data_IF_956806108023
#
_entry.id   IF_956806108023
#
_cell.length_a   1.000
_cell.length_b   1.000
_cell.length_c   1.000
_cell.angle_alpha   90.00
_cell.angle_beta   90.00
_cell.angle_gamma   90.00
#
_symmetry.space_group_name_H-M   'P 1'
#
loop_
_entity.id
_entity.type
_entity.pdbx_description
1 polymer ?
#
# COMPACT_ATOMS: atom_id res chain seq x y z
N UNK A 1 -10.53 10.85 20.05
CA UNK A 1 -10.33 11.07 18.48
C UNK A 1 -11.19 9.74 17.78
N UNK A 2 -11.71 9.96 17.08
CA UNK A 2 -12.30 8.42 16.30
C UNK A 2 -11.89 8.31 14.86
N UNK A 3 -11.40 7.55 14.65
CA UNK A 3 -10.80 6.78 13.34
C UNK A 3 -11.26 6.99 12.10
N UNK A 4 -11.48 7.87 11.26
CA UNK A 4 -12.26 7.85 9.93
C UNK A 4 -11.76 6.87 8.91
N UNK A 5 -10.70 6.41 8.82
CA UNK A 5 -9.84 5.83 7.54
C UNK A 5 -9.17 4.43 8.01
N UNK A 6 -9.32 3.92 7.40
CA UNK A 6 -8.21 2.40 7.73
C UNK A 6 -7.53 2.17 6.20
N UNK A 7 -6.02 1.51 6.64
CA UNK A 7 -5.98 1.23 5.45
C UNK A 7 -5.62 -0.59 5.73
N UNK A 8 -5.54 -1.35 4.77
CA UNK A 8 -5.89 -3.08 4.78
C UNK A 8 -4.65 -3.14 3.65
N UNK A 9 -3.10 -3.58 4.41
CA UNK A 9 -2.39 -4.53 3.12
C UNK A 9 -3.23 -5.61 3.40
N UNK A 10 -3.40 -5.83 1.45
CA UNK A 10 -3.53 -7.57 1.08
C UNK A 10 -2.42 -7.98 0.32
N UNK A 11 -2.93 -9.24 0.21
CA UNK A 11 -2.06 -9.53 -0.90
C UNK A 11 -2.68 -10.60 -1.80
N UNK A 12 -2.42 -10.76 -3.06
CA UNK A 12 -3.23 -11.68 -4.30
C UNK A 12 -3.29 -12.93 -4.14
N UNK A 13 -2.65 -13.36 -3.20
CA UNK A 13 -2.77 -15.00 -3.23
C UNK A 13 -3.60 -15.41 -2.38
N UNK A 14 -4.16 -14.23 -1.49
CA UNK A 14 -5.50 -14.42 -0.80
C UNK A 14 -6.77 -14.69 -1.42
N UNK A 15 -7.50 -14.34 -2.34
CA UNK A 15 -8.30 -14.41 -3.17
C UNK A 15 -8.32 -15.64 -4.84
N UNK A 16 -6.79 -15.64 -5.14
CA UNK A 16 -6.58 -16.02 -6.38
C UNK A 16 -5.12 -16.65 -6.54
N UNK A 17 -4.97 -17.46 -5.38
CA UNK A 17 -3.48 -18.15 -5.16
C UNK A 17 -3.04 -18.60 -6.86
N UNK A 18 -3.54 -18.75 -7.69
CA UNK A 18 -3.17 -19.15 -8.99
C UNK A 18 -3.83 -18.56 -10.54
N UNK A 19 -2.99 -18.33 -11.54
CA UNK A 19 -3.90 -17.86 -12.73
C UNK A 19 -5.16 -18.56 -12.79
N UNK A 20 -6.53 -18.62 -13.26
CA UNK A 20 -7.37 -18.79 -13.14
C UNK A 20 -8.14 -19.57 -14.53
N UNK A 21 -7.61 -18.73 -15.61
CA UNK A 21 -7.83 -19.10 -17.13
C UNK A 21 -6.35 -18.64 -18.21
N UNK A 22 -5.69 -17.54 -17.82
CA UNK A 22 -4.96 -16.85 -18.69
C UNK A 22 -5.41 -16.46 -19.65
N UNK A 23 -6.32 -15.42 -19.16
CA UNK A 23 -7.29 -14.31 -20.07
C UNK A 23 -7.70 -13.26 -19.34
N UNK A 24 -7.06 -12.28 -18.97
CA UNK A 24 -7.28 -10.80 -18.43
C UNK A 24 -8.26 -9.96 -18.37
N UNK A 25 -9.34 -10.61 -19.25
CA UNK A 25 -10.40 -9.82 -19.95
C UNK A 25 -11.49 -11.13 -19.63
N UNK A 26 -11.30 -11.85 -18.68
CA UNK A 26 -12.35 -12.61 -17.79
C UNK A 26 -12.11 -13.62 -17.03
N UNK A 27 -12.63 -13.01 -16.07
CA UNK A 27 -12.38 -13.85 -14.43
C UNK A 27 -12.96 -15.11 -14.93
N UNK A 28 -12.69 -15.83 -14.45
CA UNK A 28 -13.27 -17.61 -13.64
C UNK A 28 -13.72 -17.87 -12.39
N UNK A 29 -14.50 -17.16 -12.21
CA UNK A 29 -14.80 -16.91 -10.73
C UNK A 29 -14.93 -18.30 -9.69
N UNK A 30 -15.07 -19.34 -10.42
CA UNK A 30 -14.87 -20.80 -9.92
C UNK A 30 -13.43 -21.07 -9.28
N UNK A 31 -12.38 -20.38 -9.69
CA UNK A 31 -11.27 -20.42 -9.38
C UNK A 31 -10.51 -19.46 -8.38
N UNK A 32 -11.50 -18.14 -7.93
CA UNK A 32 -11.32 -17.67 -6.63
C UNK A 32 -11.54 -18.39 -5.54
N UNK A 33 -10.38 -17.63 -4.40
CA UNK A 33 -10.95 -18.17 -2.81
C UNK A 33 -11.01 -16.91 -2.21
N UNK A 34 -12.27 -16.36 -2.56
CA UNK A 34 -12.98 -15.71 -1.50
C UNK A 34 -13.18 -16.29 -0.15
N UNK A 35 -12.89 -17.19 0.37
CA UNK A 35 -13.78 -18.22 1.50
C UNK A 35 -12.13 -18.22 2.13
N UNK A 36 -11.12 -18.10 1.61
CA UNK A 36 -9.95 -17.99 2.35
C UNK A 36 -9.61 -17.49 3.32
N UNK A 37 -9.03 -17.99 4.46
CA UNK A 37 -8.57 -17.70 6.07
C UNK A 37 -8.46 -16.42 5.97
N UNK A 38 -7.74 -15.56 4.87
CA UNK A 38 -7.39 -14.46 5.09
C UNK A 38 -8.37 -13.16 4.28
N UNK A 39 -9.10 -14.06 3.91
CA UNK A 39 -10.39 -12.86 2.70
C UNK A 39 -11.25 -13.19 4.17
N UNK A 40 -11.72 -14.06 4.94
CA UNK A 40 -12.46 -13.89 6.66
C UNK A 40 -12.00 -13.03 7.05
N UNK A 41 -11.04 -12.74 7.26
CA UNK A 41 -9.91 -11.51 8.42
C UNK A 41 -10.37 -10.43 7.66
N UNK A 42 -10.65 -10.28 6.64
CA UNK A 42 -10.51 -8.98 5.44
C UNK A 42 -12.20 -8.74 6.15
N UNK A 43 -13.15 -9.39 5.69
CA UNK A 43 -14.44 -9.50 6.01
C UNK A 43 -14.56 -8.92 7.80
N UNK A 44 -13.97 -9.61 8.26
CA UNK A 44 -14.36 -8.72 10.03
C UNK A 44 -13.78 -7.59 10.11
N UNK A 45 -12.94 -6.67 9.29
CA UNK A 45 -12.10 -5.79 9.58
C UNK A 45 -13.57 -4.66 8.62
N UNK A 46 -13.61 -5.64 7.42
CA UNK A 46 -14.87 -4.67 6.81
C UNK A 46 -16.46 -4.40 7.27
N UNK A 47 -16.49 -5.06 7.54
CA UNK A 47 -17.94 -5.20 8.96
C UNK A 47 -17.44 -4.46 9.94
N UNK A 48 -16.26 -4.34 10.86
CA UNK A 48 -16.79 -3.56 11.71
C UNK A 48 -16.30 -1.80 11.33
N UNK A 49 -15.85 -1.98 9.94
CA UNK A 49 -15.77 -0.12 9.51
C UNK A 49 -17.04 0.07 8.64
N UNK A 50 -17.58 -0.53 8.16
CA UNK A 50 -18.87 -0.64 7.39
C UNK A 50 -19.94 0.00 8.52
N UNK A 51 -19.97 -1.11 9.74
CA UNK A 51 -20.67 -0.78 11.41
C UNK A 51 -20.16 0.27 11.91
N UNK A 52 -18.95 1.04 11.86
CA UNK A 52 -18.82 2.61 12.37
C UNK A 52 -18.53 3.55 11.75
N UNK A 53 -19.23 3.77 10.05
CA UNK A 53 -18.62 4.47 9.12
C UNK A 53 -17.00 4.98 9.04
N UNK A 54 -16.05 4.15 9.03
CA UNK A 54 -14.91 4.48 8.71
C UNK A 54 -14.98 3.73 7.54
N UNK A 55 -14.01 4.91 6.41
CA UNK A 55 -13.36 4.71 5.43
C UNK A 55 -12.37 3.90 5.32
N UNK A 56 -12.55 2.90 4.31
CA UNK A 56 -11.19 2.03 3.70
C UNK A 56 -10.55 1.71 2.74
N UNK A 57 -9.01 2.13 2.97
CA UNK A 57 -8.07 2.22 1.80
C UNK A 57 -7.48 0.38 1.47
N UNK A 58 -7.93 0.48 0.66
CA UNK A 58 -7.56 -1.38 0.13
C UNK A 58 -5.68 -1.01 -0.40
N UNK A 59 -4.84 -1.52 -0.07
CA UNK A 59 -3.66 -1.35 -0.43
C UNK A 59 -2.70 -2.77 -0.99
N UNK A 60 -2.78 -3.10 -2.03
CA UNK A 60 -1.68 -4.17 -2.28
C UNK A 60 -0.39 -4.41 -1.93
N UNK A 61 0.08 -5.50 -1.28
CA UNK A 61 1.60 -4.90 -0.38
C UNK A 61 2.37 -5.30 -1.42
N UNK A 62 2.18 -6.13 -2.02
CA UNK A 62 3.02 -7.08 -3.48
C UNK A 62 2.54 -7.94 -4.10
N UNK A 63 3.06 -8.85 -4.91
CA UNK A 63 2.80 -10.18 -5.50
C UNK A 63 3.80 -10.91 -4.70
N UNK A 64 3.37 -11.58 -3.77
CA UNK A 64 4.03 -12.35 -2.87
C UNK A 64 4.22 -13.29 -3.47
N UNK A 65 5.73 -14.09 -3.66
CA UNK A 65 5.47 -15.59 -3.36
C UNK A 65 5.17 -16.53 -2.12
N UNK A 66 4.86 -17.53 -2.55
CA UNK A 66 4.54 -18.36 -1.55
C UNK A 66 5.13 -18.26 -0.23
N UNK A 67 5.13 -17.62 0.42
CA UNK A 67 5.83 -17.26 1.92
C UNK A 67 4.81 -17.96 3.32
N UNK A 68 5.51 -18.83 3.70
CA UNK A 68 5.60 -19.05 5.17
C UNK A 68 5.60 -18.03 6.16
N UNK A 69 4.49 -17.02 6.48
CA UNK A 69 5.21 -16.00 7.33
C UNK A 69 5.37 -16.04 8.63
N UNK A 70 5.08 -17.35 8.84
CA UNK A 70 5.59 -17.98 10.63
C UNK A 70 7.00 -18.21 10.45
N UNK A 71 7.15 -18.92 9.69
CA UNK A 71 8.49 -19.31 9.14
C UNK A 71 9.65 -18.68 8.43
N UNK A 72 9.11 -18.02 7.86
CA UNK A 72 9.96 -17.08 7.07
C UNK A 72 10.98 -17.68 5.91
N UNK A 73 10.51 -18.67 5.70
CA UNK A 73 11.04 -19.56 4.83
C UNK A 73 10.09 -19.45 3.47
N UNK A 74 10.74 -19.03 2.60
CA UNK A 74 10.02 -18.68 0.81
C UNK A 74 10.17 -20.04 0.40
N UNK A 75 9.08 -21.30 0.83
CA UNK A 75 9.51 -22.47 -0.66
C UNK A 75 9.33 -22.45 -1.85
N UNK A 76 9.61 -21.53 -2.40
CA UNK A 76 10.15 -21.50 -3.73
C UNK A 76 9.04 -21.22 -5.04
N UNK A 77 7.90 -20.71 -4.52
CA UNK A 77 6.74 -20.40 -5.34
C UNK A 77 6.54 -19.45 -5.72
N UNK A 78 6.46 -18.61 -7.02
CA UNK A 78 6.31 -17.71 -7.45
C UNK A 78 5.01 -17.43 -7.57
N UNK A 79 4.48 -16.76 -7.46
CA UNK A 79 2.86 -15.91 -7.64
C UNK A 79 2.72 -15.61 -9.18
N UNK A 80 2.11 -16.03 -9.71
CA UNK A 80 2.21 -15.57 -11.51
C UNK A 80 2.10 -14.55 -11.92
N UNK A 81 2.06 -13.96 -10.66
CA UNK A 81 1.79 -11.72 -10.93
C UNK A 81 3.66 -11.08 -10.78
N UNK A 82 4.24 -12.45 -9.94
CA UNK A 82 5.09 -12.12 -9.80
C UNK A 82 6.39 -11.54 -10.46
N UNK A 83 6.98 -10.45 -10.67
CA UNK A 83 8.09 -9.52 -11.41
C UNK A 83 9.37 -10.79 -11.20
N UNK A 84 9.50 -11.14 -11.96
CA UNK A 84 10.96 -12.31 -12.05
C UNK A 84 11.78 -11.54 -11.63
N UNK A 85 12.33 -10.38 -11.44
CA UNK A 85 13.85 -9.77 -11.55
C UNK A 85 13.46 -9.33 -10.56
N UNK A 86 12.29 -8.91 -9.54
CA UNK A 86 12.47 -8.64 -8.22
C UNK A 86 12.31 -9.78 -7.16
N UNK A 87 11.83 -10.85 -7.86
CA UNK A 87 12.10 -12.31 -7.28
C UNK A 87 13.26 -12.95 -7.22
N UNK A 88 14.00 -12.75 -8.25
CA UNK A 88 15.49 -13.16 -8.55
C UNK A 88 16.39 -12.48 -7.38
N UNK A 89 16.25 -10.94 -7.34
CA UNK A 89 17.23 -10.48 -6.64
C UNK A 89 16.72 -10.43 -5.11
N UNK A 90 15.70 -10.38 -4.90
CA UNK A 90 14.91 -10.62 -3.73
C UNK A 90 13.96 -11.47 -3.43
N UNK A 91 13.94 -12.85 -2.82
CA UNK A 91 13.28 -13.46 -2.97
C UNK A 91 12.21 -13.59 -1.70
N UNK A 92 12.11 -12.43 -1.43
CA UNK A 92 11.16 -12.13 0.01
C UNK A 92 9.68 -11.85 -0.24
N UNK A 93 9.14 -11.16 0.72
CA UNK A 93 7.84 -11.21 0.84
C UNK A 93 7.34 -9.75 -0.24
N UNK A 94 7.80 -9.42 -0.85
CA UNK A 94 7.51 -8.66 -1.40
C UNK A 94 7.79 -8.17 -2.66
N UNK A 95 7.68 -8.68 -4.03
CA UNK A 95 7.92 -8.53 -5.53
C UNK A 95 6.81 -7.88 -6.34
N UNK A 96 7.33 -7.05 -7.34
CA UNK A 96 6.85 -6.19 -8.08
C UNK A 96 5.80 -7.12 -9.01
N UNK A 97 4.83 -6.39 -9.95
CA UNK A 97 3.97 -6.87 -10.57
C UNK A 97 4.38 -7.15 -12.23
N UNK A 98 4.57 -8.15 -13.11
CA UNK A 98 5.38 -8.15 -14.46
C UNK A 98 3.89 -8.27 -15.30
N UNK A 99 2.79 -8.71 -14.84
CA UNK A 99 1.84 -9.08 -15.66
C UNK A 99 0.61 -7.99 -15.21
N UNK A 100 0.32 -7.10 -15.78
CA UNK A 100 0.04 -5.82 -15.11
C UNK A 100 -1.14 -6.09 -15.79
N UNK A 101 -1.72 -6.73 -17.04
CA UNK A 101 -3.07 -7.15 -17.19
C UNK A 101 -3.59 -8.26 -16.35
N UNK A 102 -2.92 -9.26 -16.13
CA UNK A 102 -4.00 -10.41 -15.11
C UNK A 102 -3.95 -9.75 -13.65
N UNK A 103 -2.78 -8.72 -13.50
CA UNK A 103 -2.98 -8.31 -12.33
C UNK A 103 -4.25 -6.88 -11.78
N UNK A 104 -4.37 -6.20 -13.21
CA UNK A 104 -5.82 -5.49 -13.24
C UNK A 104 -7.10 -6.45 -13.67
N UNK A 105 -6.86 -7.74 -13.89
CA UNK A 105 -8.07 -8.55 -13.51
C UNK A 105 -8.23 -9.05 -12.25
N UNK A 106 -7.33 -9.62 -12.14
CA UNK A 106 -7.35 -10.43 -10.24
C UNK A 106 -7.65 -9.45 -9.01
N UNK A 107 -7.20 -7.69 -9.63
CA UNK A 107 -7.94 -6.92 -8.32
C UNK A 107 -8.66 -6.16 -8.68
N UNK A 108 -9.17 -6.30 -9.72
CA UNK A 108 -10.93 -5.79 -10.25
C UNK A 108 -11.64 -6.69 -9.56
N UNK A 109 -11.54 -7.71 -10.24
CA UNK A 109 -12.25 -8.83 -9.94
C UNK A 109 -12.49 -8.94 -8.12
N UNK A 110 -11.63 -8.59 -7.03
CA UNK A 110 -11.72 -9.00 -5.79
C UNK A 110 -12.65 -7.67 -5.07
N UNK A 111 -12.05 -6.45 -5.70
CA UNK A 111 -12.96 -5.49 -5.28
C UNK A 111 -14.26 -5.28 -5.84
N UNK A 112 -14.10 -5.37 -7.24
CA UNK A 112 -15.87 -5.60 -7.44
C UNK A 112 -16.57 -6.69 -6.73
N UNK A 113 -16.34 -7.92 -6.33
CA UNK A 113 -16.80 -8.78 -5.53
C UNK A 113 -17.19 -7.90 -4.17
N UNK A 114 -16.28 -7.36 -3.01
CA UNK A 114 -16.26 -6.61 -1.97
C UNK A 114 -17.38 -5.60 -2.19
N UNK A 115 -17.19 -4.94 -3.27
CA UNK A 115 -18.33 -3.73 -3.60
C UNK A 115 -19.45 -4.49 -3.60
N UNK A 116 -19.98 -5.38 -4.94
CA UNK A 116 -21.32 -5.41 -5.31
C UNK A 116 -21.50 -7.02 -4.62
N UNK A 117 -21.14 -7.96 -4.82
CA UNK A 117 -21.23 -8.97 -3.74
C UNK A 117 -21.70 -9.19 -2.35
N UNK A 118 -20.25 -8.73 -1.63
CA UNK A 118 -20.29 -8.17 -0.24
C UNK A 118 -21.02 -7.13 0.17
N UNK A 119 -21.14 -5.62 -0.88
CA UNK A 119 -22.06 -4.59 -0.32
C UNK A 119 -21.35 -4.22 0.76
N UNK A 120 -20.09 -4.11 0.44
CA UNK A 120 -19.11 -2.62 1.18
C UNK A 120 -19.27 -1.44 0.66
N UNK A 121 -19.68 -0.66 1.17
CA UNK A 121 -19.66 0.87 1.03
C UNK A 121 -18.42 1.58 1.27
N UNK A 122 -18.15 0.92 2.82
CA UNK A 122 -16.62 1.54 3.93
C UNK A 122 -15.74 1.69 2.66
N UNK A 123 -15.26 0.55 1.61
CA UNK A 123 -13.80 0.93 0.37
C UNK A 123 -14.25 1.93 -0.09
N UNK A 124 -13.47 2.98 0.19
CA UNK A 124 -13.91 4.10 -0.69
C UNK A 124 -12.27 4.95 -1.30
N UNK A 125 -11.33 4.05 -0.99
CA UNK A 125 -10.00 4.33 -1.39
C UNK A 125 -8.78 2.49 -2.15
N UNK A 126 -8.72 3.27 -3.09
CA UNK A 126 -7.17 2.19 -3.89
C UNK A 126 -6.04 2.34 -4.06
N UNK A 127 -5.14 1.68 -3.14
CA UNK A 127 -3.78 1.78 -3.79
C UNK A 127 -3.33 1.05 -4.05
N UNK A 128 -3.22 0.86 -5.49
CA UNK A 128 -2.38 -0.19 -6.33
C UNK A 128 -1.29 -0.78 -5.68
N UNK A 129 -0.45 -0.52 -5.20
CA UNK A 129 0.83 -1.02 -4.72
C UNK A 129 1.39 0.05 -3.84
N UNK A 130 1.90 -0.86 -3.00
CA UNK A 130 2.87 0.00 -1.41
C UNK A 130 4.27 -0.16 -1.68
N UNK A 131 4.59 1.38 -2.02
CA UNK A 131 5.73 1.78 -1.89
C UNK A 131 6.70 1.52 -3.36
N UNK A 132 6.09 1.70 -4.11
CA UNK A 132 6.63 1.18 -5.84
C UNK A 132 7.98 1.74 -5.76
N UNK A 133 8.34 2.56 -5.14
CA UNK A 133 9.59 3.60 -5.42
C UNK A 133 10.98 3.08 -4.56
N UNK A 134 9.72 1.93 -3.11
CA UNK A 134 11.12 1.30 -2.53
C UNK A 134 12.05 0.72 -2.81
N UNK A 135 13.29 0.91 -1.95
CA UNK A 135 14.94 0.77 -2.30
C UNK A 135 15.41 -0.16 -1.16
N UNK A 136 14.92 -0.43 -0.04
CA UNK A 136 15.17 -0.83 0.96
C UNK A 136 16.18 -1.80 0.81
N UNK A 137 17.58 -1.98 1.36
CA UNK A 137 18.38 -3.02 1.36
C UNK A 137 17.69 -4.31 1.81
N UNK A 138 17.85 -5.28 1.11
CA UNK A 138 17.20 -6.88 1.24
C UNK A 138 15.96 -6.99 0.87
N UNK A 139 14.81 -6.23 0.02
CA UNK A 139 13.98 -6.10 -0.37
C UNK A 139 13.41 -6.05 -1.82
N UNK A 140 14.99 -6.25 -2.13
CA UNK A 140 15.33 -6.42 -3.66
C UNK A 140 14.54 -4.80 -4.09
N UNK A 141 14.77 -4.31 -5.60
CA UNK A 141 14.14 -3.69 -5.90
C UNK A 141 12.63 -4.10 -6.47
N UNK A 142 11.37 -2.90 -6.03
CA UNK A 142 10.16 -3.15 -6.60
C UNK A 142 10.23 -2.71 -8.03
N UNK A 143 9.07 -1.97 -8.45
CA UNK A 143 8.61 -1.32 -9.19
C UNK A 143 8.93 -0.49 -9.96
N UNK A 144 9.77 0.42 -8.72
CA UNK A 144 10.33 1.57 -9.09
C UNK A 144 11.87 1.52 -10.04
N UNK A 145 12.63 0.22 -9.86
CA UNK A 145 13.57 0.35 -10.66
C UNK A 145 13.94 -0.84 -11.53
N UNK A 146 12.76 -1.77 -11.84
CA UNK A 146 12.83 -2.92 -12.41
C UNK A 146 14.24 -3.55 -12.33
N UNK A 147 14.77 -4.05 -13.33
CA UNK A 147 16.18 -4.83 -13.28
C UNK A 147 17.32 -3.64 -13.22
N UNK A 148 16.37 -2.39 -12.91
CA UNK A 148 17.58 -1.90 -12.58
C UNK A 148 18.52 -0.66 -12.84
N UNK A 149 18.69 -1.46 -14.23
CA UNK A 149 19.40 -0.16 -15.11
C UNK A 149 19.06 -0.19 -16.08
N UNK A 150 17.91 -0.42 -16.59
CA UNK A 150 17.40 0.00 -17.58
C UNK A 150 15.97 0.35 -17.99
N UNK A 151 15.01 -0.22 -16.78
CA UNK A 151 13.35 0.19 -16.62
C UNK A 151 12.96 1.00 -15.96
N UNK A 152 12.64 1.99 -15.79
CA UNK A 152 12.47 3.48 -14.24
C UNK A 152 11.04 2.82 -14.18
N UNK A 153 10.22 3.41 -13.42
CA UNK A 153 9.20 3.38 -12.74
C UNK A 153 8.42 3.70 -14.02
N UNK A 154 8.05 4.03 -15.08
CA UNK A 154 7.50 4.69 -15.99
C UNK A 154 7.36 3.24 -16.68
N UNK A 155 8.13 2.02 -16.55
CA UNK A 155 7.37 0.98 -17.73
C UNK A 155 7.36 -0.15 -16.49
N UNK A 156 7.14 0.51 -15.36
CA UNK A 156 6.72 -0.65 -14.22
C UNK A 156 5.50 -0.06 -13.68
N UNK A 157 5.62 0.52 -12.70
CA UNK A 157 4.62 1.09 -11.66
C UNK A 157 3.37 1.63 -12.99
N UNK A 158 4.17 2.78 -13.60
CA UNK A 158 2.91 3.26 -14.44
C UNK A 158 2.19 2.68 -15.88
N UNK A 159 2.76 1.67 -16.24
CA UNK A 159 1.61 0.49 -16.76
C UNK A 159 0.69 -0.23 -15.73
N UNK A 160 1.28 -0.53 -15.10
CA UNK A 160 0.19 -1.43 -14.18
C UNK A 160 -0.74 -0.48 -13.43
N UNK A 161 -0.31 0.84 -12.97
CA UNK A 161 -1.98 1.71 -12.91
C UNK A 161 -2.58 1.99 -14.07
N UNK A 162 -2.20 1.93 -15.03
CA UNK A 162 -3.22 2.33 -15.86
C UNK A 162 -3.93 1.64 -16.75
N UNK A 163 -3.58 -0.03 -16.60
CA UNK A 163 -3.80 -1.40 -17.00
C UNK A 163 -4.96 -1.49 -15.64
N UNK A 164 -4.53 -1.08 -14.88
CA UNK A 164 -5.70 -1.66 -13.38
C UNK A 164 -6.96 -0.54 -13.41
N UNK A 165 -6.43 0.79 -13.72
CA UNK A 165 -7.57 1.58 -14.03
C UNK A 165 -8.86 1.47 -15.20
N UNK A 166 -8.01 1.31 -16.33
CA UNK A 166 -8.93 0.83 -17.46
C UNK A 166 -9.72 -0.63 -17.45
N UNK A 167 -9.33 -1.27 -16.40
CA UNK A 167 -10.18 -2.38 -16.28
C UNK A 167 -10.84 -2.27 -15.13
N UNK A 168 -10.87 -1.27 -14.03
CA UNK A 168 -11.78 -1.12 -13.22
C UNK A 168 -12.69 -0.30 -13.89
N UNK A 169 -12.50 0.61 -14.88
CA UNK A 169 -13.65 1.33 -16.05
C UNK A 169 -14.47 0.86 -16.72
N UNK A 170 -13.66 -0.58 -16.83
CA UNK A 170 -14.34 -1.42 -18.07
C UNK A 170 -15.36 -2.60 -16.40
N UNK A 171 -15.33 -2.69 -16.09
CA UNK A 171 -15.60 -3.37 -14.87
C UNK A 171 -17.16 -2.36 -14.30
N UNK A 172 -17.06 -1.06 -13.99
CA UNK A 172 -18.35 -0.19 -13.90
C UNK A 172 -17.68 0.02 -12.80
N UNK A 173 -16.66 -0.64 -11.71
CA UNK A 173 -16.57 0.04 -10.15
C UNK A 173 -15.62 1.34 -10.05
N UNK A 174 -14.60 1.80 -11.44
CA UNK A 174 -13.87 3.45 -11.39
C UNK A 174 -14.83 3.93 -10.33
N UNK A 175 -15.57 4.26 -10.56
CA UNK A 175 -16.19 5.98 -9.99
C UNK A 175 -17.06 5.51 -9.06
N UNK A 176 -16.65 4.28 -8.17
CA UNK A 176 -17.04 3.65 -6.22
C UNK A 176 -16.26 4.09 -5.90
N UNK A 177 -14.15 3.99 -6.40
CA UNK A 177 -13.70 4.29 -5.21
C UNK A 177 -12.32 5.56 -6.05
N UNK A 178 -11.63 5.65 -5.06
CA UNK A 178 -10.66 6.76 -5.53
C UNK A 178 -8.93 5.80 -5.64
N UNK A 179 -8.96 6.04 -6.44
CA UNK A 179 -7.40 6.15 -6.32
C UNK A 179 -5.84 6.97 -6.06
N UNK A 180 -5.62 6.09 -4.91
CA UNK A 180 -4.80 7.13 -3.79
C UNK A 180 -3.50 6.67 -4.33
N UNK A 181 -2.81 7.74 -5.31
CA UNK A 181 -1.63 6.80 -6.33
C UNK A 181 -0.14 7.36 -5.45
N UNK A 182 0.81 7.09 -6.20
CA UNK A 182 2.55 7.10 -6.00
C UNK A 182 2.93 6.65 -4.66
N UNK A 183 1.78 6.31 -3.53
CA UNK A 183 2.39 5.86 -2.08
C UNK A 183 4.10 5.74 -1.88
N UNK A 184 4.78 7.03 -1.66
CA UNK A 184 6.51 6.85 -1.64
C UNK A 184 6.58 6.78 -0.46
N UNK A 185 8.07 6.14 -0.69
CA UNK A 185 8.75 6.40 0.60
C UNK A 185 8.94 7.29 0.71
N UNK A 186 9.29 8.07 2.16
CA UNK A 186 10.29 9.50 2.70
C UNK A 186 9.51 10.63 1.74
N UNK A 187 8.23 10.59 1.40
CA UNK A 187 7.77 11.48 0.53
C UNK A 187 8.57 12.78 -0.45
N UNK A 188 9.02 11.95 -1.29
CA UNK A 188 9.62 12.99 -2.29
C UNK A 188 8.91 13.35 -3.33
N UNK A 189 9.38 14.80 -3.39
CA UNK A 189 7.82 15.39 -4.35
C UNK A 189 8.72 15.04 -5.81
N UNK A 190 9.59 15.09 -5.69
CA UNK A 190 10.03 14.57 -7.65
C UNK A 190 9.17 13.63 -7.87
N UNK A 191 8.91 12.37 -7.32
CA UNK A 191 8.45 11.41 -7.30
C UNK A 191 7.13 11.40 -7.73
N UNK A 192 6.31 11.88 -6.44
CA UNK A 192 4.93 12.64 -7.13
C UNK A 192 4.95 13.32 -8.41
N UNK A 193 5.45 14.17 -8.43
CA UNK A 193 5.64 15.14 -9.59
C UNK A 193 6.15 14.50 -11.19
N UNK A 194 7.02 13.35 -10.82
CA UNK A 194 6.45 12.38 -11.86
C UNK A 194 5.24 11.25 -12.12
N UNK A 195 5.03 11.11 -10.89
CA UNK A 195 3.42 10.49 -11.15
C UNK A 195 1.90 11.30 -12.20
N UNK A 196 2.14 12.63 -11.71
CA UNK A 196 1.72 13.46 -11.67
C UNK A 196 1.40 13.72 -13.54
N UNK A 197 3.12 13.42 -14.13
CA UNK A 197 3.20 13.37 -15.40
C UNK A 197 2.85 12.09 -15.87
N UNK A 198 2.79 11.26 -15.45
CA UNK A 198 2.41 10.15 -16.20
C UNK A 198 0.57 9.53 -16.06
N UNK A 199 -0.11 10.33 -15.21
CA UNK A 199 -1.45 9.77 -15.14
C UNK A 199 -2.05 11.27 -15.66
N UNK A 200 -2.23 11.07 -16.71
CA UNK A 200 -3.03 11.95 -17.38
C UNK A 200 -4.54 12.46 -17.83
N UNK A 201 -4.88 10.57 -17.61
CA UNK A 201 -6.40 10.19 -17.83
C UNK A 201 -7.30 10.31 -16.60
N UNK A 202 -7.04 11.11 -15.70
CA UNK A 202 -7.72 10.88 -14.76
C UNK A 202 -7.66 9.56 -13.63
N UNK A 203 -6.38 9.57 -14.31
CA UNK A 203 -6.23 7.78 -13.37
C UNK A 203 -6.21 8.07 -11.52
N UNK A 204 -5.65 9.14 -11.25
CA UNK A 204 -5.19 9.92 -10.08
C UNK A 204 -6.28 10.27 -9.60
N UNK A 205 -6.74 10.28 -8.19
CA UNK A 205 -7.53 11.17 -7.85
C UNK A 205 -6.78 11.87 -6.72
N UNK A 206 -5.76 11.58 -5.94
CA UNK A 206 -4.83 12.01 -4.84
C UNK A 206 -3.69 11.12 -4.94
N UNK A 207 -3.30 11.80 -4.96
CA UNK A 207 -1.33 11.31 -4.32
C UNK A 207 -1.41 11.27 -2.46
N UNK A 208 -0.13 10.23 -2.34
CA UNK A 208 -0.04 10.14 -1.37
C UNK A 208 1.81 9.63 -1.09
N UNK A 209 1.79 9.89 0.49
CA UNK A 209 3.49 9.38 0.55
C UNK A 209 3.90 8.71 2.06
N UNK A 210 4.77 7.92 2.11
CA UNK A 210 4.98 7.51 3.87
C UNK A 210 6.03 8.48 4.13
N UNK A 211 6.43 8.73 5.80
CA UNK A 211 7.50 9.71 6.26
C UNK A 211 7.86 8.95 7.61
N UNK A 212 9.07 8.40 7.92
CA UNK A 212 9.65 7.91 8.97
C UNK A 212 11.28 8.52 9.29
N UNK A 213 11.42 9.82 8.61
CA UNK A 213 12.58 10.06 8.93
C UNK A 213 12.44 11.67 10.11
N UNK A 214 11.06 12.07 10.86
CA UNK A 214 11.18 12.81 11.51
C UNK A 214 11.17 12.53 12.98
N UNK A 215 12.24 13.03 13.44
CA UNK A 215 12.07 12.46 15.27
C UNK A 215 11.06 13.48 16.22
N UNK A 216 11.29 13.10 17.07
CA UNK A 216 10.41 14.01 18.13
C UNK A 216 10.89 15.60 18.03
N UNK A 217 12.29 15.65 17.90
CA UNK A 217 12.97 17.07 17.97
C UNK A 217 12.56 17.65 16.90
N UNK A 218 12.01 17.22 15.77
CA UNK A 218 11.97 17.87 14.37
C UNK A 218 11.21 18.98 14.61
N UNK A 219 11.50 20.09 14.16
CA UNK A 219 10.38 21.71 14.35
C UNK A 219 8.98 21.23 13.61
N UNK A 220 8.03 22.39 14.00
CA UNK A 220 6.87 22.16 13.11
C UNK A 220 6.84 23.04 11.84
N UNK A 221 8.11 23.95 11.63
CA UNK A 221 8.12 24.72 10.39
C UNK A 221 8.68 23.25 9.30
N UNK A 222 9.54 22.33 9.92
CA UNK A 222 10.02 21.37 9.09
C UNK A 222 8.71 20.28 8.19
N UNK A 223 8.12 20.12 9.34
CA UNK A 223 6.62 19.24 8.89
C UNK A 223 6.07 19.69 8.06
N UNK A 224 5.40 20.87 8.64
CA UNK A 224 4.75 21.75 7.63
C UNK A 224 5.41 22.29 6.25
N UNK A 225 6.67 22.05 6.53
CA UNK A 225 7.06 22.37 4.94
C UNK A 225 7.05 21.17 3.93
N UNK A 226 7.93 20.29 4.86
CA UNK A 226 7.65 19.00 4.04
C UNK A 226 6.39 18.71 2.99
N UNK A 227 5.24 18.79 4.41
CA UNK A 227 3.88 18.29 3.69
C UNK A 227 3.12 19.34 2.18
N UNK A 228 4.00 21.05 2.17
CA UNK A 228 3.55 21.86 1.83
C UNK A 228 4.55 21.57 0.37
N UNK A 229 5.67 21.10 0.24
CA UNK A 229 6.23 20.47 -0.74
C UNK A 229 5.47 19.44 -1.71
N UNK A 230 4.97 18.76 -0.90
CA UNK A 230 4.41 17.38 -1.32
C UNK A 230 2.96 17.73 -2.16
N UNK A 231 2.09 18.26 -1.44
CA UNK A 231 1.13 19.07 -1.96
C UNK A 231 1.14 20.42 -3.26
N UNK A 232 2.17 20.75 -3.30
CA UNK A 232 2.20 21.58 -4.50
C UNK A 232 2.96 20.57 -5.68
N UNK A 233 3.64 19.44 -5.52
CA UNK A 233 3.47 18.50 -6.44
C UNK A 233 2.57 17.86 -7.01
N UNK A 234 1.56 17.72 -6.41
CA UNK A 234 0.47 17.20 -6.30
C UNK A 234 -0.48 17.47 -8.09
N UNK A 235 0.06 18.16 -8.20
CA UNK A 235 -0.88 18.64 -9.85
C UNK A 235 -2.00 19.14 -9.44
N UNK A 236 -2.36 19.90 -8.12
CA UNK A 236 -3.46 20.15 -7.93
C UNK A 236 -4.47 19.49 -7.05
N UNK A 237 -4.23 18.03 -6.94
CA UNK A 237 -4.97 16.90 -6.62
C UNK A 237 -4.80 17.21 -4.82
N UNK A 238 -5.12 16.43 -4.33
CA UNK A 238 -5.23 16.28 -2.54
C UNK A 238 -3.92 15.84 -2.57
N UNK A 239 -3.24 15.55 -1.74
CA UNK A 239 -2.08 14.97 -0.65
C UNK A 239 -2.50 14.08 0.58
N UNK A 240 -2.26 13.02 0.92
CA UNK A 240 -2.62 12.27 2.20
C UNK A 240 -1.30 11.64 2.99
N UNK A 241 -1.57 11.79 3.94
CA UNK A 241 0.24 11.41 4.53
C UNK A 241 -0.09 9.64 4.36
N UNK A 242 0.00 8.96 3.84
CA UNK A 242 -0.36 7.34 3.97
C UNK A 242 -0.08 6.55 5.31
N UNK A 243 0.90 6.91 5.17
CA UNK A 243 1.78 6.28 6.62
C UNK A 243 2.70 7.34 7.56
N UNK A 244 3.08 7.58 8.35
CA UNK A 244 3.82 8.18 9.03
C UNK A 244 4.36 7.56 10.63
N UNK A 245 5.19 7.35 11.07
CA UNK A 245 5.74 7.35 12.46
C UNK A 245 7.32 7.85 12.96
N UNK A 246 8.09 7.31 13.21
CA UNK A 246 9.37 7.65 14.00
C UNK A 246 10.31 7.05 13.10
N UNK A 247 11.77 7.41 13.68
CA UNK A 247 12.68 6.82 13.28
C UNK A 247 12.83 5.76 14.28
N UNK A 248 13.57 4.73 14.13
CA UNK A 248 13.99 3.34 14.65
C UNK A 248 13.57 2.45 14.32
N UNK A 249 12.95 2.02 13.08
CA UNK A 249 12.36 1.08 11.54
C UNK A 249 13.69 0.05 12.18
N UNK A 250 13.08 -1.25 12.03
CA UNK A 250 14.36 -2.20 12.59
C UNK A 250 14.80 -2.40 14.01
N UNK A 251 14.71 -1.71 14.67
CA UNK A 251 15.24 -2.15 15.68
C UNK A 251 13.52 -2.74 16.45
N UNK A 252 14.21 -3.86 17.43
CA UNK A 252 12.83 -4.93 18.08
C UNK A 252 11.83 -3.70 19.01
N UNK A 253 11.82 -2.26 18.96
CA UNK A 253 11.57 -1.19 20.21
C UNK A 253 11.70 -0.19 19.84
N UNK A 254 11.21 0.83 19.58
CA UNK A 254 11.27 2.37 18.78
C UNK A 254 11.47 2.74 20.18
N UNK A 255 12.06 3.87 20.05
CA UNK A 255 12.19 4.67 21.59
C UNK A 255 11.22 5.46 22.23
N UNK A 256 11.06 4.94 23.05
CA UNK A 256 9.76 5.66 23.86
C UNK A 256 7.92 5.13 23.38
N UNK A 257 8.41 4.39 22.88
CA UNK A 257 6.84 3.45 22.24
C UNK A 257 5.80 3.73 22.55
N UNK A 258 5.77 3.13 23.99
CA UNK A 258 4.75 3.12 25.54
C UNK A 258 4.68 4.07 26.79
N UNK A 259 5.50 5.49 26.18
CA UNK A 259 5.32 6.45 26.73
C UNK A 259 4.09 7.29 26.10
N UNK A 260 3.62 8.48 27.54
CA UNK A 260 2.68 9.68 27.09
C UNK A 260 3.44 10.32 26.23
N UNK A 261 4.58 10.44 25.82
CA UNK A 261 5.39 11.71 25.42
C UNK A 261 4.81 10.99 23.51
N UNK A 262 4.85 9.85 23.76
CA UNK A 262 5.02 8.68 21.78
C UNK A 262 3.67 9.80 21.81
N UNK A 263 2.80 9.26 22.20
CA UNK A 263 1.48 9.60 22.25
C UNK A 263 1.24 11.30 21.69
N UNK A 264 1.35 12.05 22.48
CA UNK A 264 1.55 13.49 21.96
C UNK A 264 2.52 13.57 21.38
N UNK A 265 3.76 12.98 20.62
CA UNK A 265 4.31 13.15 19.25
C UNK A 265 3.68 12.68 18.05
N UNK A 266 2.72 11.66 18.36
CA UNK A 266 1.88 11.19 17.09
C UNK A 266 1.09 12.15 16.96
N UNK A 267 -0.06 12.62 18.07
CA UNK A 267 -1.18 13.57 17.44
C UNK A 267 -0.17 15.32 17.01
N UNK A 268 1.41 15.90 17.94
CA UNK A 268 1.75 16.81 17.35
C UNK A 268 2.02 16.79 15.87
N UNK A 269 2.58 15.63 15.48
CA UNK A 269 2.79 15.18 13.63
C UNK A 269 1.58 15.23 12.87
N UNK A 270 0.73 14.39 13.48
CA UNK A 270 -0.42 14.84 12.42
C UNK A 270 -1.12 15.76 12.65
N UNK A 271 -1.32 16.87 13.54
CA UNK A 271 -1.86 18.29 13.31
C UNK A 271 -0.37 18.93 12.58
N UNK A 272 0.24 18.65 12.36
CA UNK A 272 1.50 19.79 11.41
C UNK A 272 0.97 18.96 10.17
N UNK A 273 0.64 18.02 9.75
CA UNK A 273 0.44 17.50 8.16
C UNK A 273 -1.41 18.19 7.80
N UNK A 274 -2.09 18.40 8.96
CA UNK A 274 -3.16 18.72 8.55
C UNK A 274 -3.02 20.38 8.46
N UNK A 275 -2.66 20.66 9.04
CA UNK A 275 -2.27 22.63 8.98
C UNK A 275 -1.67 22.87 8.05
N UNK A 276 -1.26 21.90 7.31
CA UNK A 276 0.03 22.13 6.18
C UNK A 276 -1.10 22.44 4.87
N UNK A 277 -1.99 21.34 4.90
CA UNK A 277 -2.95 21.21 4.01
C UNK A 277 -3.35 19.56 3.39
N UNK A 278 -2.61 18.50 4.43
CA UNK A 278 -2.78 17.18 3.65
C UNK A 278 -4.23 16.92 4.17
N UNK A 279 -4.88 16.18 3.40
CA UNK A 279 -6.57 15.57 3.42
C UNK A 279 -7.06 15.18 4.46
N UNK A 280 -5.69 14.33 4.73
CA UNK A 280 -5.69 12.85 5.47
C UNK A 280 -4.69 12.62 6.07
N UNK A 281 -4.04 11.95 7.21
CA UNK A 281 -2.80 11.30 7.55
C UNK A 281 -3.15 10.11 8.59
N UNK A 282 -2.55 9.09 7.81
CA UNK A 282 -2.42 7.41 8.40
C UNK A 282 -1.23 7.26 9.61
N UNK A 283 -1.62 6.82 10.85
CA UNK A 283 -0.20 6.34 11.74
C UNK A 283 0.03 4.68 11.53
N UNK A 284 1.34 4.62 11.34
CA UNK A 284 1.84 2.65 11.23
C UNK A 284 2.35 2.84 12.82
N UNK A 285 1.67 1.54 12.89
CA UNK A 285 0.15 1.36 12.62
C UNK A 285 -0.72 1.31 14.23
N UNK A 286 -1.79 0.33 13.94
CA UNK A 286 -3.10 0.35 14.95
C UNK A 286 -2.30 -0.46 16.22
N UNK A 287 -1.86 -1.62 15.56
CA UNK A 287 -1.20 -2.78 16.73
C UNK A 287 0.27 -3.15 15.99
N UNK A 288 0.97 -3.66 17.45
CA UNK A 288 1.94 -4.12 17.04
C UNK A 288 1.91 -4.92 15.78
N UNK A 289 3.50 -5.53 15.04
CA UNK A 289 3.15 -6.43 14.45
C UNK A 289 4.81 -7.35 14.79
N UNK A 290 4.44 -8.61 14.35
CA UNK A 290 5.84 -9.60 13.91
C UNK A 290 5.91 -9.42 12.21
N UNK A 291 7.02 -9.19 12.26
CA UNK A 291 7.88 -9.02 10.75
C UNK A 291 8.78 -10.31 10.17
N UNK A 292 9.58 -10.60 11.19
CA UNK A 292 9.62 -12.18 10.65
C UNK A 292 10.15 -12.59 12.14
N UNK A 293 9.91 -14.29 12.11
CA UNK A 293 9.62 -15.12 13.02
C UNK A 293 11.31 -15.68 13.09
N UNK A 294 12.03 -16.16 12.26
CA UNK A 294 12.95 -16.87 11.76
C UNK A 294 14.61 -16.26 11.79
N UNK A 295 14.82 -14.86 11.51
CA UNK A 295 15.86 -13.98 11.48
C UNK A 295 16.47 -13.45 12.60
N UNK A 296 17.13 -12.84 12.70
CA UNK A 296 17.86 -11.52 13.95
C UNK A 296 17.01 -10.37 14.71
N UNK A 297 15.61 -10.79 13.33
CA UNK A 297 14.35 -10.03 13.90
C UNK A 297 12.90 -10.44 14.67
N UNK A 298 13.32 -11.64 15.37
CA UNK A 298 12.41 -13.03 15.69
C UNK A 298 11.41 -11.61 16.70
N UNK A 299 11.99 -10.54 16.99
CA UNK A 299 11.05 -9.78 17.73
C UNK A 299 9.99 -8.49 17.46
N UNK A 300 8.63 -8.70 18.00
CA UNK A 300 7.70 -7.92 17.79
C UNK A 300 7.79 -6.55 18.09
N UNK A 301 7.68 -6.03 16.61
CA UNK A 301 7.93 -3.98 16.12
C UNK A 301 6.83 -3.71 17.18
N UNK A 302 6.90 -3.16 18.35
CA UNK A 302 6.18 -2.48 19.21
C UNK A 302 5.63 -1.24 18.24
N UNK A 303 4.78 -0.84 17.61
CA UNK A 303 4.43 -0.01 16.29
C UNK A 303 3.14 0.51 16.66
N UNK A 304 2.57 -0.37 17.69
CA UNK A 304 0.84 0.01 17.82
C UNK A 304 0.91 1.25 18.50
N UNK A 305 -0.60 2.12 18.42
CA UNK A 305 -0.58 3.06 19.26
C UNK A 305 -1.14 2.26 21.39
#
# INVERSE_FOLDING_TARGET
>A
MKVQQFRIMMQPQWWEPSNDNNDPNVADMSKFTFDSEEMQSVYKVLDLAQENNIGVTLVVWGAITNIDLLSGINNGQKHFLCDARSYNVNPGWIAGIDNYEEFAENFSTMVKYLIEEKHYTCINQITPFNEPDSHIAGYGRIMWQGDFETMGWQDTYAPMVKALDAKFKADGIRSKVHFNLSDNTDGTPGYIAACVSAFTNDEADLYNSHVYKFDYNTPNSTLVNWERQNIASAGGKRHFVGEFGFPGYGSARQYGIDTYTRGVQIIRVALNYLNAGACGVSYWSLIDQYYNRNASYSEMQQLGL
#
